data_IF_863357224256
#
_entry.id   IF_863357224256
#
_cell.length_a   1.000
_cell.length_b   1.000
_cell.length_c   1.000
_cell.angle_alpha   90.00
_cell.angle_beta   90.00
_cell.angle_gamma   90.00
#
_symmetry.space_group_name_H-M   'P 1'
#
loop_
_entity.id
_entity.type
_entity.pdbx_description
1 polymer ?
#
# COMPACT_ATOMS: atom_id res chain seq x y z
N UNK A 1 -3.73 19.10 14.42
CA UNK A 1 -3.78 18.32 13.71
C UNK A 1 -2.77 17.82 13.22
N UNK A 2 -2.08 16.72 12.56
CA UNK A 2 -2.81 15.65 12.68
C UNK A 2 -2.07 14.24 13.50
N UNK A 3 -2.50 13.50 14.28
CA UNK A 3 -1.72 12.26 14.67
C UNK A 3 -1.71 11.22 13.64
N UNK A 4 -0.65 10.88 12.51
CA UNK A 4 -1.12 10.09 11.46
C UNK A 4 -0.38 8.57 12.41
N UNK A 5 -0.34 8.36 13.88
CA UNK A 5 0.40 7.72 14.32
C UNK A 5 -0.43 6.58 15.44
N UNK A 6 -1.39 5.76 14.61
CA UNK A 6 -1.84 4.60 15.41
C UNK A 6 -3.29 4.09 14.75
N UNK A 7 -2.70 3.58 13.27
CA UNK A 7 -4.08 2.37 12.43
C UNK A 7 -4.06 1.34 13.46
N UNK A 8 -5.31 1.80 14.24
CA UNK A 8 -5.40 0.23 15.06
C UNK A 8 -5.76 -0.99 14.09
N UNK A 9 -5.96 -2.65 14.24
CA UNK A 9 -6.21 -3.30 13.17
C UNK A 9 -7.42 -3.16 12.63
N UNK A 10 -8.62 -2.55 13.18
CA UNK A 10 -9.83 -1.80 12.66
C UNK A 10 -10.14 -0.66 12.17
N UNK A 11 -8.75 0.13 11.66
CA UNK A 11 -8.73 1.23 11.12
C UNK A 11 -8.03 0.65 9.61
N UNK A 12 -7.77 -0.36 9.04
CA UNK A 12 -6.75 -0.54 7.87
C UNK A 12 -8.31 -0.43 6.89
N UNK A 13 -9.96 -1.02 6.94
CA UNK A 13 -10.98 -0.77 6.26
C UNK A 13 -11.17 0.30 5.86
N UNK A 14 -11.27 1.25 7.04
CA UNK A 14 -11.32 2.91 6.44
C UNK A 14 -10.66 3.08 5.85
N UNK A 15 -8.77 3.39 6.11
CA UNK A 15 -7.92 3.66 5.57
C UNK A 15 -7.93 3.53 3.78
N UNK A 16 -8.58 1.85 3.70
CA UNK A 16 -8.20 1.68 2.36
C UNK A 16 -9.51 2.29 1.61
N UNK A 17 -10.58 2.56 2.44
CA UNK A 17 -11.74 2.95 1.68
C UNK A 17 -11.57 4.48 1.09
N UNK A 18 -10.85 5.36 2.23
CA UNK A 18 -10.33 6.75 2.09
C UNK A 18 -9.27 6.36 0.71
N UNK A 19 -8.61 5.71 0.71
CA UNK A 19 -7.74 5.74 -0.35
C UNK A 19 -8.03 5.43 -1.40
N UNK A 20 -9.02 4.39 -1.80
CA UNK A 20 -10.06 4.20 -2.82
C UNK A 20 -10.50 5.49 -3.20
N UNK A 21 -10.90 6.34 -2.87
CA UNK A 21 -11.43 7.83 -3.22
C UNK A 21 -10.82 8.79 -3.50
N UNK A 22 -9.40 8.24 -2.93
CA UNK A 22 -8.36 9.50 -3.68
C UNK A 22 -7.80 9.40 -4.71
N UNK A 23 -8.06 7.73 -5.31
CA UNK A 23 -6.97 7.20 -6.09
C UNK A 23 -8.55 6.98 -7.38
N UNK A 24 -9.87 7.54 -6.81
CA UNK A 24 -11.05 7.63 -8.01
C UNK A 24 -10.67 9.22 -8.22
N UNK A 25 -10.11 10.13 -7.46
CA UNK A 25 -10.06 11.81 -7.95
C UNK A 25 -8.79 11.54 -8.83
N UNK A 26 -7.95 10.74 -8.22
CA UNK A 26 -5.98 10.67 -8.71
C UNK A 26 -5.48 9.47 -9.05
N UNK A 27 -5.90 8.36 -10.16
CA UNK A 27 -5.38 6.95 -10.17
C UNK A 27 -3.99 6.82 -9.82
N UNK A 28 -3.17 8.01 -10.20
CA UNK A 28 -1.59 7.68 -9.92
C UNK A 28 -1.20 8.39 -8.98
N UNK A 29 -1.82 8.40 -7.52
CA UNK A 29 -1.72 8.68 -6.53
C UNK A 29 -0.63 8.28 -5.70
N UNK A 30 0.43 8.69 -5.56
CA UNK A 30 1.55 7.57 -5.14
C UNK A 30 1.36 7.42 -3.27
N UNK A 31 1.11 8.42 -2.65
CA UNK A 31 0.79 8.67 -1.27
C UNK A 31 -0.28 7.28 -0.88
N UNK A 32 -1.46 7.59 -1.70
CA UNK A 32 -2.52 7.11 -1.26
C UNK A 32 -2.19 5.68 -1.54
N UNK A 33 -1.65 5.26 -3.19
CA UNK A 33 -1.60 3.60 -3.40
C UNK A 33 -0.24 3.25 -2.73
N UNK A 34 0.09 3.59 -2.04
CA UNK A 34 1.68 3.48 -0.77
C UNK A 34 1.21 3.09 0.59
N UNK A 35 -0.22 4.16 0.94
CA UNK A 35 -0.97 3.91 2.05
C UNK A 35 -1.76 2.75 2.19
N UNK A 36 -2.77 2.52 0.95
CA UNK A 36 -3.41 1.30 0.69
C UNK A 36 -2.51 -0.17 0.39
N UNK A 37 -0.88 0.15 -0.08
CA UNK A 37 -0.55 -1.43 0.41
C UNK A 37 -0.07 -1.79 1.11
N UNK A 38 0.50 -0.94 2.35
CA UNK A 38 0.78 -0.70 4.10
C UNK A 38 -0.51 -1.59 4.47
N UNK A 39 -1.92 -0.87 4.54
CA UNK A 39 -2.96 -1.67 5.03
C UNK A 39 -3.29 -3.14 4.26
N UNK A 40 -3.66 -3.02 3.18
CA UNK A 40 -3.22 -4.62 2.00
C UNK A 40 -2.61 -5.84 3.27
N UNK A 41 -1.00 -4.90 3.20
CA UNK A 41 0.17 -5.98 3.52
C UNK A 41 -0.05 -6.57 5.24
N UNK A 42 -0.85 -5.71 6.27
CA UNK A 42 -1.71 -5.41 6.98
C UNK A 42 -2.34 -6.75 7.21
N UNK A 43 -3.49 -6.48 6.66
CA UNK A 43 -4.46 -7.85 6.50
C UNK A 43 -3.92 -8.87 5.84
N UNK A 44 -3.05 -9.06 5.43
CA UNK A 44 -2.43 -9.92 4.67
C UNK A 44 -2.94 -10.42 3.49
N UNK A 45 -3.03 -9.29 3.05
CA UNK A 45 -3.93 -9.47 1.17
C UNK A 45 -2.31 -9.10 0.17
N UNK A 46 -1.73 -9.93 0.27
CA UNK A 46 -0.33 -9.86 -0.05
C UNK A 46 -0.62 -9.52 -1.83
N UNK A 47 -1.14 -9.85 -2.70
CA UNK A 47 -1.59 -10.07 -4.11
C UNK A 47 -1.92 -8.13 -4.30
N UNK A 48 -2.77 -7.61 -3.28
CA UNK A 48 -3.15 -6.58 -3.65
C UNK A 48 -2.04 -5.19 -3.21
N UNK A 49 -1.12 -5.47 -2.12
CA UNK A 49 -0.29 -4.99 -1.32
C UNK A 49 1.20 -4.93 -2.78
N UNK A 50 1.07 -5.93 -3.26
CA UNK A 50 2.21 -6.20 -4.25
C UNK A 50 1.79 -5.27 -5.55
N UNK A 51 0.16 -5.38 -5.87
CA UNK A 51 0.08 -4.40 -6.96
C UNK A 51 0.41 -2.84 -6.95
N UNK A 52 -0.26 -2.30 -5.89
CA UNK A 52 -0.24 -1.05 -5.53
C UNK A 52 1.59 -0.61 -5.33
N UNK A 53 2.16 -1.24 -4.96
CA UNK A 53 3.72 -0.91 -4.67
C UNK A 53 4.29 -0.64 -6.28
N UNK A 54 4.24 -1.69 -7.21
CA UNK A 54 4.53 -2.02 -8.40
C UNK A 54 3.84 -0.44 -9.02
N UNK A 55 2.82 -0.30 -9.05
CA UNK A 55 2.34 0.75 -9.82
C UNK A 55 3.22 2.16 -9.33
N UNK A 56 3.30 2.24 -7.56
CA UNK A 56 4.56 3.10 -7.43
C UNK A 56 5.75 3.34 -8.04
N UNK A 57 6.60 1.94 -7.94
CA UNK A 57 7.58 1.76 -8.56
C UNK A 57 7.49 2.27 -10.07
N UNK A 58 6.74 1.95 -10.98
CA UNK A 58 6.57 2.02 -11.76
C UNK A 58 6.67 3.66 -12.63
N UNK A 59 6.13 4.28 -11.40
CA UNK A 59 5.96 5.92 -11.56
C UNK A 59 7.19 6.47 -11.25
N UNK A 60 7.53 6.22 -9.99
CA UNK A 60 8.53 6.75 -8.95
C UNK A 60 9.90 5.29 -8.76
N UNK A 61 10.89 4.71 -9.27
CA UNK A 61 10.96 3.84 -9.56
C UNK A 61 12.41 4.21 -7.81
N UNK A 62 12.65 5.32 -7.53
CA UNK A 62 13.53 5.29 -6.50
C UNK A 62 12.65 5.43 -5.34
N UNK A 63 10.94 5.34 -5.14
CA UNK A 63 10.86 5.28 -3.88
C UNK A 63 11.16 4.12 -3.36
N UNK A 64 12.11 4.77 -2.37
CA UNK A 64 12.35 3.69 -1.25
C UNK A 64 11.56 2.78 -0.28
N UNK A 65 9.89 3.57 -0.08
CA UNK A 65 9.15 3.00 0.76
C UNK A 65 8.31 2.36 -0.26
N UNK A 66 7.95 2.23 -1.86
CA UNK A 66 7.31 1.43 -2.78
C UNK A 66 8.13 0.01 -2.71
N UNK A 67 9.84 0.26 -2.77
CA UNK A 67 10.35 -0.66 -3.15
C UNK A 67 10.25 -1.87 -2.08
N UNK A 68 10.78 -1.48 -0.45
CA UNK A 68 10.77 -2.04 0.78
C UNK A 68 9.39 -2.81 0.89
N UNK A 69 7.84 -2.08 0.71
CA UNK A 69 6.94 -2.74 0.80
C UNK A 69 6.88 -4.04 -0.67
N UNK A 70 7.97 -3.55 -1.70
CA UNK A 70 7.20 -4.64 -3.05
C UNK A 70 8.24 -5.59 -2.43
N UNK A 71 9.73 -5.54 -1.91
CA UNK A 71 10.58 -6.90 -2.13
C UNK A 71 10.10 -7.60 -0.67
N UNK A 72 9.11 -6.99 0.25
CA UNK A 72 8.81 -7.50 1.78
C UNK A 72 7.74 -8.43 1.20
N UNK A 73 6.79 -7.78 0.20
CA UNK A 73 5.32 -8.82 -0.31
C UNK A 73 6.05 -9.69 -1.25
N UNK A 74 6.76 -9.56 -2.05
CA UNK A 74 7.18 -10.32 -3.20
C UNK A 74 8.03 -11.41 -2.37
N UNK A 75 8.66 -11.63 -1.45
CA UNK A 75 9.41 -12.50 -0.43
C UNK A 75 8.54 -13.16 -0.08
N UNK A 76 7.44 -12.72 0.82
CA UNK A 76 6.52 -13.79 1.34
C UNK A 76 5.82 -14.63 0.19
N UNK A 77 5.22 -13.96 -0.85
CA UNK A 77 4.47 -14.60 -2.45
C UNK A 77 5.09 -15.88 -2.63
N UNK A 78 6.57 -15.84 -2.81
CA UNK A 78 7.82 -16.82 -3.17
C UNK A 78 7.37 -17.76 -2.65
N UNK A 79 7.97 -17.58 -1.00
CA UNK A 79 7.47 -18.65 -0.06
C UNK A 79 6.62 -19.18 0.38
N UNK A 80 5.45 -18.53 -0.62
CA UNK A 80 3.92 -19.54 -0.11
C UNK A 80 3.62 -20.51 -1.44
N UNK A 81 4.30 -20.35 -2.52
CA UNK A 81 4.38 -20.33 -3.90
C UNK A 81 5.02 -21.84 -3.64
#
# INVERSE_FOLDING_TARGET
ASCYMQMGLGEYPNAINECNLALEASPRYSKALLKRARCYEALNKLDFAFRDSRIVLNMEPENVSANEIFERVKKVLVDKG
#
